data_IF_504572559829
#
_entry.id   IF_504572559829
#
_cell.length_a   1.000
_cell.length_b   1.000
_cell.length_c   1.000
_cell.angle_alpha   90.00
_cell.angle_beta   90.00
_cell.angle_gamma   90.00
#
_symmetry.space_group_name_H-M   'P 1'
#
loop_
_entity.id
_entity.type
_entity.pdbx_description
1 polymer ?
#
# COMPACT_ATOMS: atom_id res chain seq x y z
N UNK A 1 -23.59 -14.38 9.53
CA UNK A 1 -22.74 -14.17 10.50
C UNK A 1 -21.44 -15.50 10.32
N UNK A 2 -20.18 -15.49 9.32
CA UNK A 2 -19.42 -16.30 9.62
C UNK A 2 -18.23 -15.57 11.03
N UNK A 3 -17.97 -16.96 11.71
CA UNK A 3 -17.05 -16.67 12.87
C UNK A 3 -15.70 -16.37 12.80
N UNK A 4 -15.32 -15.21 13.25
CA UNK A 4 -14.26 -14.39 13.02
C UNK A 4 -12.86 -15.35 13.87
N UNK A 5 -13.10 -16.19 14.48
CA UNK A 5 -12.44 -17.02 15.04
C UNK A 5 -10.68 -17.17 14.86
N UNK A 6 -10.02 -16.24 14.61
CA UNK A 6 -8.52 -16.58 14.18
C UNK A 6 -7.85 -17.78 14.61
N UNK A 7 -8.01 -18.57 13.67
CA UNK A 7 -6.90 -19.87 13.85
C UNK A 7 -5.68 -19.82 13.73
N UNK A 8 -4.63 -20.48 14.31
CA UNK A 8 -3.45 -20.58 14.07
C UNK A 8 -2.54 -20.86 12.74
N UNK A 9 -3.51 -21.44 12.03
CA UNK A 9 -3.30 -21.91 10.60
C UNK A 9 -3.31 -20.44 9.71
N UNK A 10 -4.24 -19.92 10.10
CA UNK A 10 -4.34 -17.98 9.21
C UNK A 10 -3.14 -17.20 8.80
N UNK A 11 -3.40 -17.31 7.33
CA UNK A 11 -2.08 -16.58 6.60
C UNK A 11 -2.71 -15.35 6.45
N UNK A 12 -2.35 -14.45 6.58
CA UNK A 12 -2.48 -12.75 6.32
C UNK A 12 -1.94 -12.30 5.05
N UNK A 13 -2.48 -11.70 4.04
CA UNK A 13 -1.91 -10.73 2.91
C UNK A 13 -2.69 -9.10 2.91
N UNK A 14 -1.43 -8.37 3.23
CA UNK A 14 -1.56 -7.88 3.39
C UNK A 14 -1.37 -6.44 2.13
N UNK A 15 -2.11 -5.87 1.41
CA UNK A 15 -1.75 -4.79 0.45
C UNK A 15 -1.45 -3.12 0.97
N UNK A 16 -0.50 -3.06 0.69
CA UNK A 16 -0.13 -1.48 1.23
C UNK A 16 0.00 -0.26 0.04
N UNK A 17 -0.82 0.41 0.21
CA UNK A 17 -1.10 1.13 -1.07
C UNK A 17 -0.60 2.17 -0.55
N UNK A 18 1.41 3.26 -1.06
CA UNK A 18 1.78 4.37 -0.90
C UNK A 18 1.38 5.45 -1.94
N UNK A 19 0.96 6.51 -1.36
CA UNK A 19 0.80 7.78 -1.71
C UNK A 19 1.95 8.02 -2.15
N UNK A 20 2.79 8.39 -3.66
CA UNK A 20 4.35 8.65 -3.87
C UNK A 20 3.95 10.05 -4.81
N UNK A 21 2.77 11.16 -4.27
CA UNK A 21 2.42 12.36 -5.20
C UNK A 21 3.57 13.39 -4.17
N UNK A 22 4.43 13.84 -5.72
CA UNK A 22 5.56 14.37 -5.50
C UNK A 22 5.57 15.95 -4.95
N UNK A 23 4.06 16.68 -5.41
CA UNK A 23 3.34 17.62 -4.88
C UNK A 23 3.44 17.83 -3.61
N UNK A 24 2.32 16.73 -3.02
CA UNK A 24 2.27 16.74 -1.69
C UNK A 24 3.38 16.94 -0.61
N UNK A 25 4.52 15.94 -1.10
CA UNK A 25 5.43 15.32 -0.53
C UNK A 25 6.50 16.15 0.04
N UNK A 26 6.72 17.26 -1.56
CA UNK A 26 7.19 18.38 -1.48
C UNK A 26 6.84 20.05 -0.81
N UNK A 27 5.65 19.80 -1.00
CA UNK A 27 4.88 20.71 -0.03
C UNK A 27 5.34 21.78 0.98
N UNK A 28 5.49 22.96 1.07
CA UNK A 28 6.89 23.44 2.17
C UNK A 28 6.02 23.33 3.74
N UNK A 29 4.76 22.84 3.85
CA UNK A 29 4.56 22.64 5.21
C UNK A 29 3.97 21.03 5.44
N UNK A 30 4.65 20.40 4.49
CA UNK A 30 4.85 18.74 4.41
C UNK A 30 5.51 18.75 5.87
N UNK A 31 5.38 18.05 7.36
CA UNK A 31 6.11 18.27 8.10
C UNK A 31 6.91 16.90 8.00
N UNK A 32 6.61 16.46 7.37
CA UNK A 32 7.48 14.57 7.08
C UNK A 32 7.96 14.91 5.31
N UNK A 33 9.47 14.14 5.62
CA UNK A 33 10.06 13.76 4.38
C UNK A 33 9.51 12.65 3.85
N UNK A 34 9.49 12.00 2.50
CA UNK A 34 8.49 10.75 1.74
C UNK A 34 9.98 9.90 2.20
N UNK A 35 11.52 10.30 2.03
CA UNK A 35 12.55 9.17 3.20
C UNK A 35 12.03 8.94 4.17
N UNK A 36 11.83 9.73 5.20
CA UNK A 36 11.74 9.23 6.56
C UNK A 36 10.09 8.64 6.73
N UNK A 37 9.22 9.09 6.02
CA UNK A 37 8.06 7.87 5.83
C UNK A 37 8.30 6.38 5.32
N UNK A 38 9.15 6.65 4.53
CA UNK A 38 9.74 5.39 3.98
C UNK A 38 10.16 4.36 5.02
N UNK A 39 10.99 5.11 5.72
CA UNK A 39 11.82 4.08 6.84
C UNK A 39 10.82 4.08 7.80
N UNK A 40 9.91 4.62 8.46
CA UNK A 40 8.89 3.73 9.14
C UNK A 40 7.80 2.90 8.36
N UNK A 41 7.44 2.99 6.93
CA UNK A 41 6.81 1.63 6.29
C UNK A 41 7.54 0.81 5.86
N UNK A 42 8.54 0.34 5.72
CA UNK A 42 9.72 -0.44 5.55
C UNK A 42 9.68 -1.14 6.94
N UNK A 43 10.01 -0.60 8.47
CA UNK A 43 10.27 -0.74 9.27
C UNK A 43 8.54 -2.27 9.71
N UNK A 44 7.39 -1.40 9.36
CA UNK A 44 6.16 -1.99 9.85
C UNK A 44 6.01 -3.25 8.42
N UNK A 45 6.25 -3.04 7.08
CA UNK A 45 6.66 -3.86 6.40
C UNK A 45 7.64 -5.40 6.57
N UNK A 46 8.67 -5.04 7.42
CA UNK A 46 9.39 -6.01 8.00
C UNK A 46 8.82 -6.40 8.93
N UNK A 47 8.28 -5.75 10.14
CA UNK A 47 7.38 -6.47 11.13
C UNK A 47 6.14 -7.35 11.15
N UNK A 48 5.31 -7.07 10.15
CA UNK A 48 4.43 -7.54 9.13
C UNK A 48 4.69 -9.19 9.25
N UNK A 49 5.95 -8.86 8.34
CA UNK A 49 6.32 -9.98 7.97
C UNK A 49 6.93 -11.16 9.02
N UNK A 50 7.43 -10.31 10.12
CA UNK A 50 8.56 -10.95 11.22
C UNK A 50 7.07 -11.79 11.92
N UNK A 51 6.11 -11.12 11.87
CA UNK A 51 4.96 -11.61 12.85
C UNK A 51 4.20 -12.64 12.49
N UNK A 52 4.54 -13.65 11.42
CA UNK A 52 4.16 -15.13 11.06
C UNK A 52 4.82 -15.10 9.76
N UNK A 53 5.29 -16.55 9.45
CA UNK A 53 6.07 -17.08 8.53
C UNK A 53 5.26 -16.72 7.52
N UNK A 54 3.85 -17.09 7.10
CA UNK A 54 2.64 -17.13 6.15
C UNK A 54 2.49 -15.69 5.59
N UNK A 55 2.64 -15.06 6.27
CA UNK A 55 2.35 -13.34 6.17
C UNK A 55 2.71 -13.37 4.55
N UNK A 56 1.95 -12.79 4.10
CA UNK A 56 2.09 -11.85 2.30
C UNK A 56 2.07 -10.38 2.40
N UNK A 57 2.48 -10.52 1.60
CA UNK A 57 2.92 -8.94 1.57
C UNK A 57 2.79 -8.41 -0.22
N UNK A 58 1.75 -7.28 -0.43
CA UNK A 58 1.88 -6.84 -1.79
C UNK A 58 2.44 -4.88 -1.22
N UNK A 59 3.15 -4.29 -2.33
CA UNK A 59 2.85 -2.90 -2.22
C UNK A 59 2.70 -2.37 -3.23
N UNK A 60 2.25 -1.40 -3.82
CA UNK A 60 1.24 -0.63 -4.77
C UNK A 60 2.04 1.03 -4.63
N UNK A 61 2.96 1.46 -5.63
CA UNK A 61 2.54 2.29 -6.05
C UNK A 61 1.56 3.36 -6.14
N UNK A 62 0.51 4.34 -5.40
CA UNK A 62 -0.47 5.31 -6.14
C UNK A 62 0.49 6.66 -6.30
N UNK A 63 1.04 7.11 -7.48
CA UNK A 63 1.96 8.22 -8.13
C UNK A 63 0.78 9.37 -8.45
N UNK A 64 1.35 9.97 -9.30
CA UNK A 64 0.99 11.03 -10.23
C UNK A 64 0.48 10.79 -11.75
N UNK A 65 -0.83 10.25 -12.41
CA UNK A 65 -1.15 9.57 -13.43
C UNK A 65 -0.84 8.18 -13.35
N UNK A 66 0.05 7.79 -12.96
CA UNK A 66 0.36 5.86 -12.63
C UNK A 66 0.07 4.97 -11.42
N UNK A 67 -0.33 4.30 -11.62
CA UNK A 67 -0.24 3.02 -10.27
C UNK A 67 0.38 1.94 -10.78
N UNK A 68 1.38 1.32 -9.85
CA UNK A 68 2.70 0.55 -9.78
C UNK A 68 2.92 -0.38 -8.94
N UNK A 69 2.68 -2.10 -9.19
CA UNK A 69 3.11 -2.64 -8.24
C UNK A 69 4.97 -2.40 -8.27
N UNK A 70 5.28 -1.84 -6.87
CA UNK A 70 6.45 -2.01 -6.08
C UNK A 70 6.82 -3.31 -5.67
N UNK A 71 6.15 -4.01 -5.52
CA UNK A 71 6.26 -5.55 -4.92
C UNK A 71 4.70 -6.42 -4.85
N UNK A 72 5.02 -7.61 -5.24
CA UNK A 72 5.93 -8.62 -6.49
C UNK A 72 6.00 -7.53 -8.12
N UNK A 73 7.55 -7.58 -8.01
CA UNK A 73 7.58 -7.62 -9.79
C UNK A 73 7.02 -8.00 -10.29
N UNK A 74 6.64 -7.77 -11.16
CA UNK A 74 5.56 -8.73 -12.27
C UNK A 74 6.56 -9.20 -13.27
N UNK A 75 7.82 -8.88 -13.21
CA UNK A 75 8.93 -9.28 -14.06
C UNK A 75 10.38 -9.84 -13.90
N UNK A 76 10.55 -10.45 -12.57
CA UNK A 76 11.56 -11.06 -11.76
C UNK A 76 11.23 -12.06 -12.22
N UNK A 77 12.34 -13.27 -12.80
CA UNK A 77 11.98 -14.65 -12.95
C UNK A 77 11.90 -15.04 -11.95
N UNK A 78 10.96 -15.95 -11.69
CA UNK A 78 11.19 -16.72 -10.37
C UNK A 78 11.96 -16.91 -9.42
N UNK A 79 11.77 -17.53 -8.03
CA UNK A 79 12.93 -17.20 -7.16
C UNK A 79 13.95 -18.52 -7.55
N UNK A 80 14.84 -18.61 -8.26
CA UNK A 80 15.82 -19.30 -8.77
C UNK A 80 16.76 -18.66 -9.72
N UNK A 81 16.02 -17.29 -10.59
CA UNK A 81 17.40 -16.57 -11.13
C UNK A 81 18.34 -15.57 -10.16
N UNK A 82 19.43 -15.94 -10.25
CA UNK A 82 21.28 -15.73 -9.41
C UNK A 82 20.30 -14.37 -9.83
N UNK A 83 20.00 -13.67 -9.01
CA UNK A 83 20.19 -11.72 -8.46
C UNK A 83 22.04 -12.12 -7.50
N UNK A 84 22.42 -11.87 -7.86
CA UNK A 84 23.58 -11.55 -6.68
C UNK A 84 23.54 -10.64 -5.67
N UNK A 85 22.70 -10.80 -4.94
CA UNK A 85 22.56 -9.44 -3.80
C UNK A 85 23.85 -10.42 -2.91
N UNK A 86 24.59 -9.50 -2.95
CA UNK A 86 25.87 -9.64 -1.81
C UNK A 86 25.09 -10.38 -0.11
N UNK A 87 25.00 -11.65 -0.04
CA UNK A 87 24.32 -11.80 1.03
C UNK A 87 25.29 -11.83 2.42
N UNK A 88 24.44 -10.82 3.04
CA UNK A 88 24.40 -9.96 4.28
C UNK A 88 24.07 -11.62 4.92
N UNK A 89 25.01 -12.06 5.89
CA UNK A 89 24.55 -13.26 6.90
C UNK A 89 23.81 -12.38 7.96
N UNK A 90 23.51 -11.31 8.02
CA UNK A 90 22.87 -10.90 9.00
C UNK A 90 21.50 -9.82 9.17
N UNK A 91 20.69 -10.26 7.77
CA UNK A 91 19.71 -9.76 7.42
C UNK A 91 18.91 -10.56 6.84
N UNK A 92 17.43 -10.80 7.37
CA UNK A 92 16.72 -11.77 6.34
C UNK A 92 16.25 -11.66 5.64
N UNK A 93 16.74 -12.78 4.03
CA UNK A 93 16.68 -11.80 3.03
C UNK A 93 15.48 -11.56 2.20
N UNK A 94 14.16 -12.18 2.68
CA UNK A 94 12.66 -11.81 2.45
C UNK A 94 12.68 -10.14 2.62
N UNK A 95 13.48 -9.54 3.72
CA UNK A 95 12.99 -8.32 3.91
C UNK A 95 13.78 -7.47 2.51
N UNK A 96 15.27 -7.81 2.85
CA UNK A 96 16.26 -6.95 1.87
C UNK A 96 15.81 -7.36 0.40
N UNK A 97 15.04 -8.24 -0.14
CA UNK A 97 14.59 -8.23 -1.70
C UNK A 97 13.25 -7.10 -1.85
N UNK A 98 12.86 -7.78 -0.30
CA UNK A 98 11.24 -6.51 -0.88
C UNK A 98 11.48 -4.86 -0.42
N UNK A 99 12.55 -4.29 0.38
CA UNK A 99 13.07 -3.72 0.63
C UNK A 99 13.55 -2.70 -0.63
N UNK A 100 14.53 -3.64 -0.90
CA UNK A 100 15.42 -2.68 -2.32
C UNK A 100 14.64 -2.97 -3.34
N UNK A 101 13.30 -3.45 -3.61
CA UNK A 101 12.31 -3.71 -4.70
C UNK A 101 11.66 -2.60 -4.76
N UNK A 102 11.06 -2.01 -3.33
CA UNK A 102 10.36 -0.57 -2.94
C UNK A 102 10.92 0.37 -3.46
N UNK A 103 12.18 0.60 -2.46
CA UNK A 103 12.92 1.43 -3.04
C UNK A 103 13.33 2.05 -4.27
N UNK A 104 14.04 0.82 -4.93
CA UNK A 104 14.22 1.13 -6.40
C UNK A 104 12.88 1.72 -7.04
N UNK A 105 11.75 0.91 -6.96
CA UNK A 105 10.42 1.16 -7.41
C UNK A 105 10.16 2.38 -7.65
N UNK A 106 10.49 3.00 -6.40
CA UNK A 106 9.66 4.40 -6.03
C UNK A 106 10.79 5.13 -6.72
N UNK A 107 11.88 4.79 -6.04
CA UNK A 107 13.35 5.92 -6.88
C UNK A 107 13.04 6.18 -8.68
N UNK A 108 13.11 5.01 -9.42
CA UNK A 108 12.59 4.93 -10.87
C UNK A 108 10.65 5.93 -10.98
N UNK A 109 10.04 6.02 -10.10
CA UNK A 109 9.03 6.30 -10.46
C UNK A 109 8.92 7.95 -10.26
N UNK A 110 9.67 8.57 -9.28
CA UNK A 110 9.73 9.63 -9.15
C UNK A 110 10.94 10.35 -10.13
N UNK A 111 11.82 9.71 -10.80
CA UNK A 111 12.93 10.09 -11.64
C UNK A 111 11.52 9.80 -13.11
N UNK A 112 10.68 9.51 -13.56
CA UNK A 112 10.20 9.25 -14.36
C UNK A 112 8.86 10.02 -14.85
N UNK A 113 8.71 11.64 -13.67
CA UNK A 113 7.68 12.51 -13.83
C UNK A 113 7.77 13.68 -14.22
N UNK A 114 8.42 13.60 -15.47
CA UNK A 114 8.14 14.82 -16.54
C UNK A 114 7.85 14.63 -18.14
N UNK A 115 7.44 15.49 -18.73
CA UNK A 115 6.45 15.71 -19.12
C UNK A 115 5.34 14.88 -19.42
N UNK A 116 4.42 13.93 -19.12
CA UNK A 116 3.17 13.43 -19.86
C UNK A 116 1.60 13.85 -19.19
N UNK A 117 1.85 14.77 -18.11
CA UNK A 117 0.47 15.37 -17.45
C UNK A 117 0.07 16.36 -18.01
N UNK A 118 -1.07 16.15 -18.76
CA UNK A 118 -2.23 16.70 -19.34
C UNK A 118 -2.49 17.75 -17.74
N UNK A 119 -2.73 18.84 -17.72
CA UNK A 119 -2.80 19.97 -16.61
C UNK A 119 -4.30 19.07 -15.75
N UNK A 120 -5.00 17.95 -16.68
CA UNK A 120 -6.38 17.29 -15.76
C UNK A 120 -5.85 16.80 -14.70
N UNK A 121 -4.42 16.16 -14.57
CA UNK A 121 -3.73 14.98 -14.03
C UNK A 121 -2.57 16.00 -13.09
N UNK A 122 -2.67 16.84 -13.12
CA UNK A 122 -1.67 17.88 -11.49
C UNK A 122 -2.44 17.57 -10.52
N UNK A 123 -1.63 16.87 -9.74
CA UNK A 123 -1.48 17.03 -8.48
C UNK A 123 -2.98 15.81 -7.83
N UNK A 124 -3.31 15.11 -8.34
CA UNK A 124 -4.13 14.18 -7.82
C UNK A 124 -3.53 12.67 -7.93
N UNK A 125 -3.82 11.95 -7.03
CA UNK A 125 -2.74 10.33 -7.08
C UNK A 125 -4.20 9.61 -7.71
N UNK A 126 -3.75 8.58 -7.91
CA UNK A 126 -4.02 7.54 -8.77
C UNK A 126 -4.62 6.12 -8.12
N UNK A 127 -5.17 6.70 -7.01
CA UNK A 127 -5.69 5.63 -5.65
C UNK A 127 -6.31 5.10 -6.13
N UNK A 128 -7.72 5.02 -7.03
CA UNK A 128 -8.41 4.37 -7.33
C UNK A 128 -7.87 3.03 -8.34
N UNK A 129 -7.00 3.46 -8.97
CA UNK A 129 -6.33 2.62 -10.19
C UNK A 129 -5.38 1.23 -8.93
N UNK A 130 -4.82 2.38 -7.81
CA UNK A 130 -4.33 1.48 -6.78
C UNK A 130 -4.86 0.48 -6.08
N UNK A 131 -6.51 0.69 -5.54
CA UNK A 131 -7.23 -0.21 -5.19
C UNK A 131 -7.75 -1.24 -6.08
N UNK A 132 -7.64 -0.36 -7.02
CA UNK A 132 -8.11 -1.73 -8.10
C UNK A 132 -7.29 -2.90 -8.52
N UNK A 133 -6.37 -2.68 -8.65
CA UNK A 133 -5.11 -3.53 -8.65
C UNK A 133 -5.21 -4.29 -7.44
N UNK A 134 -5.15 -3.46 -6.60
CA UNK A 134 -4.57 -4.56 -5.13
C UNK A 134 -6.03 -5.40 -4.97
N UNK A 135 -7.03 -5.23 -4.87
CA UNK A 135 -8.55 -6.19 -5.11
C UNK A 135 -8.80 -7.10 -6.22
N UNK A 136 -7.71 -6.82 -7.59
CA UNK A 136 -7.43 -7.62 -8.34
C UNK A 136 -6.39 -8.82 -7.98
N UNK A 137 -5.51 -8.40 -7.24
CA UNK A 137 -4.42 -9.43 -6.95
C UNK A 137 -4.77 -9.87 -5.37
N UNK A 138 -5.47 -8.87 -4.78
CA UNK A 138 -6.61 -9.98 -3.86
C UNK A 138 -7.09 -11.19 -4.06
N UNK A 139 -8.17 -10.46 -5.07
CA UNK A 139 -8.81 -11.86 -5.52
C UNK A 139 -8.35 -12.94 -6.18
N UNK A 140 -6.62 -12.46 -6.99
CA UNK A 140 -6.25 -13.93 -7.57
C UNK A 140 -5.81 -14.60 -7.08
N UNK A 141 -5.11 -13.85 -5.22
CA UNK A 141 -4.48 -14.83 -4.06
C UNK A 141 -5.38 -15.54 -3.72
N UNK A 142 -6.60 -15.18 -3.01
CA UNK A 142 -7.59 -15.80 -2.88
C UNK A 142 -8.50 -17.38 -3.13
N UNK A 143 -8.05 -17.32 -5.02
CA UNK A 143 -8.68 -18.25 -5.84
C UNK A 143 -7.18 -19.32 -5.62
N UNK A 144 -6.28 -18.44 -5.52
CA UNK A 144 -4.55 -19.81 -5.65
C UNK A 144 -4.25 -20.28 -4.11
N UNK A 145 -5.61 -19.67 -3.23
CA UNK A 145 -5.72 -20.38 -1.86
C UNK A 145 -6.74 -21.60 -1.80
N UNK A 146 -6.44 -22.64 -2.08
CA UNK A 146 -7.07 -23.93 -2.12
C UNK A 146 -8.05 -24.17 -0.68
N UNK A 147 -7.45 -23.59 0.11
CA UNK A 147 -7.97 -23.49 2.08
C UNK A 147 -8.40 -22.48 2.23
N UNK A 148 -8.59 -21.70 1.89
CA UNK A 148 -9.41 -20.14 1.98
C UNK A 148 -8.76 -19.55 3.58
N UNK A 149 -7.88 -19.89 4.12
CA UNK A 149 -7.31 -19.48 5.21
C UNK A 149 -6.66 -18.19 5.42
N UNK A 150 -6.33 -17.68 3.89
CA UNK A 150 -5.89 -16.30 3.52
C UNK A 150 -6.67 -15.13 3.80
N UNK A 151 -6.52 -14.46 5.06
CA UNK A 151 -6.91 -12.76 5.55
C UNK A 151 -6.24 -12.13 4.73
N UNK A 152 -7.22 -11.35 3.64
CA UNK A 152 -6.53 -10.08 3.18
C UNK A 152 -6.74 -9.12 3.72
N UNK A 153 -6.27 -8.02 3.58
CA UNK A 153 -6.56 -6.28 4.66
C UNK A 153 -5.77 -5.67 3.35
N UNK A 154 -6.37 -4.10 3.18
CA UNK A 154 -5.60 -3.41 2.49
C UNK A 154 -5.49 -2.19 2.98
N UNK A 155 -4.35 -1.73 2.92
CA UNK A 155 -3.50 -0.32 4.07
C UNK A 155 -3.35 0.80 2.94
N UNK A 156 -4.17 1.90 2.95
CA UNK A 156 -3.97 2.79 2.39
C UNK A 156 -3.22 3.94 2.78
N UNK A 157 -1.72 4.23 2.88
CA UNK A 157 -0.83 5.47 2.81
C UNK A 157 -0.95 6.74 1.89
N UNK A 158 -1.99 7.63 2.45
CA UNK A 158 -2.19 8.91 1.80
C UNK A 158 -1.82 10.19 2.50
N UNK A 159 -1.25 10.76 1.17
CA UNK A 159 -0.85 12.31 2.01
C UNK A 159 -1.78 13.23 0.89
N UNK A 160 -2.11 12.56 -0.67
CA UNK A 160 -3.25 13.44 -1.27
C UNK A 160 -4.27 14.06 -0.61
N UNK A 161 -4.87 15.15 -1.01
CA UNK A 161 -6.55 15.44 -1.24
C UNK A 161 -7.17 14.07 -2.12
N UNK A 162 -9.14 14.65 -1.88
CA UNK A 162 -9.41 13.59 -2.49
C UNK A 162 -10.04 14.44 -3.87
N UNK A 163 -9.98 13.90 -4.72
CA UNK A 163 -10.62 14.55 -6.21
C UNK A 163 -11.84 14.14 -6.28
N UNK A 164 -12.57 14.99 -6.72
CA UNK A 164 -14.43 14.46 -7.52
C UNK A 164 -14.52 13.61 -8.30
N UNK A 165 -13.36 13.81 -9.65
CA UNK A 165 -13.25 12.79 -10.71
C UNK A 165 -12.92 11.82 -10.16
N UNK A 166 -12.61 11.18 -8.83
CA UNK A 166 -12.19 9.87 -8.69
C UNK A 166 -13.43 9.18 -7.97
N UNK A 167 -14.34 9.87 -7.13
CA UNK A 167 -15.26 9.51 -6.68
C UNK A 167 -15.91 8.31 -7.03
N UNK A 168 -16.57 8.00 -8.01
CA UNK A 168 -17.10 6.51 -8.88
C UNK A 168 -15.98 5.76 -8.80
N UNK A 169 -14.99 6.43 -9.32
CA UNK A 169 -13.51 4.55 -9.42
C UNK A 169 -13.67 4.45 -7.68
N UNK A 170 -13.59 4.95 -6.61
CA UNK A 170 -13.49 4.64 -5.56
C UNK A 170 -14.45 4.00 -5.03
N UNK A 171 -15.75 4.78 -5.32
CA UNK A 171 -16.62 4.17 -4.55
C UNK A 171 -17.19 2.60 -5.27
N UNK A 172 -16.97 2.40 -6.63
CA UNK A 172 -16.91 1.18 -7.30
C UNK A 172 -15.59 -0.14 -6.21
N UNK A 173 -14.82 0.14 -5.87
CA UNK A 173 -13.35 -0.34 -5.32
C UNK A 173 -14.02 -0.32 -4.04
N UNK A 174 -14.81 0.59 -3.12
CA UNK A 174 -15.12 -0.09 -1.72
C UNK A 174 -16.02 -0.42 -1.89
N UNK A 175 -17.50 -0.53 -2.56
CA UNK A 175 -18.08 -1.51 -2.69
C UNK A 175 -17.72 -3.16 -3.22
N UNK A 176 -16.78 -2.93 -3.84
CA UNK A 176 -16.21 -3.97 -4.10
C UNK A 176 -15.38 -5.38 -3.04
N UNK A 177 -14.91 -4.10 -2.29
CA UNK A 177 -13.92 -4.87 -1.53
C UNK A 177 -15.15 -5.24 -0.08
N UNK A 178 -16.05 -4.16 0.09
CA UNK A 178 -16.87 -4.85 0.90
C UNK A 178 -17.84 -6.09 0.55
N UNK A 179 -18.33 -6.53 -0.63
CA UNK A 179 -18.60 -7.86 -1.17
C UNK A 179 -18.33 -8.39 -0.98
N UNK A 180 -16.48 -8.22 -0.89
CA UNK A 180 -15.37 -9.18 -0.82
C UNK A 180 -15.02 -9.83 0.71
N UNK A 181 -15.57 -8.74 1.81
CA UNK A 181 -15.21 -8.41 2.96
C UNK A 181 -13.66 -8.35 3.27
N UNK A 182 -13.25 -7.37 2.48
CA UNK A 182 -11.44 -6.84 2.49
C UNK A 182 -12.06 -5.39 2.79
N UNK A 183 -11.19 -5.74 4.30
CA UNK A 183 -11.28 -4.45 5.47
C UNK A 183 -10.09 -3.31 4.57
N UNK A 184 -10.77 -1.99 4.31
CA UNK A 184 -9.63 -1.13 4.09
C UNK A 184 -9.12 0.34 4.69
N UNK A 185 -8.04 -0.35 5.63
CA UNK A 185 -7.42 0.78 6.82
C UNK A 185 -6.68 1.94 6.06
N UNK A 186 -7.18 2.86 6.65
CA UNK A 186 -6.81 4.24 5.60
C UNK A 186 -5.81 4.80 6.91
N UNK A 187 -4.47 5.59 6.40
CA UNK A 187 -3.51 5.95 7.34
C UNK A 187 -3.43 7.79 6.32
N UNK A 188 -3.91 8.70 6.86
CA UNK A 188 -3.43 10.07 6.14
C UNK A 188 -2.38 10.60 7.04
N UNK A 189 -1.59 10.57 6.45
CA UNK A 189 0.31 10.96 6.87
C UNK A 189 -0.47 12.43 7.20
N UNK A 190 -0.89 13.40 6.58
CA UNK A 190 -0.67 14.72 6.37
C UNK A 190 -2.05 15.25 5.35
N UNK A 191 -2.09 16.91 5.59
CA UNK A 191 -2.90 17.12 4.58
C UNK A 191 -4.65 17.25 5.06
N UNK A 192 -5.52 18.14 4.52
CA UNK A 192 -7.15 17.45 4.60
C UNK A 192 -7.39 16.66 4.89
N UNK A 193 -8.74 16.35 4.90
CA UNK A 193 -9.48 14.91 5.18
C UNK A 193 -9.51 14.48 4.19
N UNK A 194 -9.03 13.14 4.16
CA UNK A 194 -9.57 12.06 2.58
C UNK A 194 -11.03 11.76 2.92
N UNK A 195 -11.87 12.60 2.57
CA UNK A 195 -13.80 11.86 2.62
C UNK A 195 -13.99 10.86 2.38
N UNK A 196 -13.60 10.18 1.14
CA UNK A 196 -13.62 9.52 0.28
C UNK A 196 -13.33 7.80 0.85
N UNK A 197 -11.87 8.03 1.78
CA UNK A 197 -11.03 7.62 2.07
C UNK A 197 -11.62 6.67 3.58
N UNK A 198 -12.32 8.15 4.10
CA UNK A 198 -12.96 7.69 5.34
C UNK A 198 -13.91 6.96 5.34
N UNK A 199 -14.80 7.20 4.32
CA UNK A 199 -16.23 6.07 3.86
C UNK A 199 -15.60 5.15 3.70
N UNK A 200 -14.41 4.73 2.80
CA UNK A 200 -13.85 3.26 2.82
C UNK A 200 -13.49 2.74 4.05
N UNK A 201 -13.19 3.25 4.90
CA UNK A 201 -12.64 2.50 6.19
C UNK A 201 -14.35 2.03 6.24
N UNK A 202 -15.08 3.40 7.26
CA UNK A 202 -16.24 3.01 7.52
C UNK A 202 -17.15 2.02 6.62
N UNK A 203 -16.86 2.08 5.55
CA UNK A 203 -18.43 0.89 5.06
C UNK A 203 -17.25 -0.42 4.81
N UNK A 204 -16.23 -0.30 5.13
CA UNK A 204 -15.17 -1.92 5.02
C UNK A 204 -14.92 -2.47 6.06
N UNK A 205 -15.31 -1.62 7.01
CA UNK A 205 -15.28 -1.64 8.61
C UNK A 205 -13.64 -2.19 8.46
N UNK A 206 -12.71 -1.36 8.06
CA UNK A 206 -11.17 -0.73 8.18
C UNK A 206 -11.26 0.67 9.36
N UNK A 207 -10.11 0.67 9.27
CA UNK A 207 -9.73 2.02 10.64
C UNK A 207 -8.90 3.11 9.83
N UNK A 208 -9.88 4.59 9.91
CA UNK A 208 -8.90 5.68 9.48
C UNK A 208 -8.32 6.06 10.53
N UNK A 209 -7.06 6.86 10.37
CA UNK A 209 -6.13 6.96 11.19
C UNK A 209 -5.74 8.63 10.42
N UNK A 210 -5.35 9.45 11.79
CA UNK A 210 -5.06 10.78 11.09
C UNK A 210 -3.81 11.25 12.28
N UNK A 211 -2.51 10.73 12.19
CA UNK A 211 -1.40 11.16 13.08
C UNK A 211 -1.39 12.65 13.57
N UNK A 212 -1.39 12.98 15.05
CA UNK A 212 -1.47 14.14 15.73
C UNK A 212 -0.04 14.87 15.16
N UNK A 213 0.74 13.77 15.35
CA UNK A 213 2.55 14.33 14.75
C UNK A 213 2.89 13.26 14.19
N UNK A 214 3.28 13.66 12.20
CA UNK A 214 3.61 12.75 11.22
C UNK A 214 4.82 12.09 11.86
N UNK A 215 5.56 12.92 12.62
CA UNK A 215 7.34 12.08 12.79
C UNK A 215 6.66 11.03 13.74
N UNK A 216 5.61 10.91 14.25
CA UNK A 216 4.96 9.30 15.32
C UNK A 216 4.64 8.49 14.19
N UNK A 217 4.79 8.50 12.94
CA UNK A 217 4.07 7.28 11.84
C UNK A 217 4.21 6.05 12.29
N UNK A 218 5.45 5.72 12.82
CA UNK A 218 5.53 4.62 13.06
C UNK A 218 4.89 4.30 14.28
N UNK A 219 4.61 4.71 15.51
CA UNK A 219 3.81 4.47 15.99
C UNK A 219 2.45 4.08 16.11
N UNK A 220 2.08 4.89 14.93
CA UNK A 220 0.19 4.58 14.55
C UNK A 220 0.03 3.22 13.66
N UNK A 221 1.48 2.75 12.91
CA UNK A 221 1.60 1.67 12.02
C UNK A 221 1.16 0.46 12.62
N UNK A 222 2.25 0.34 13.97
CA UNK A 222 2.26 -0.40 14.59
C UNK A 222 1.03 -1.04 15.62
#
# INVERSE_FOLDING_TARGET
MKDNTTSEDDSNLLVIVIDTNPFEWEHPSAPLKLNEALQHILTFMNAHLAGRHDNKLAVIASHVGVSKFLYPTLNEPTPGGKVETKRDANVYQVFKVINDAVLSGITKLLQDTRPILEERDLGSSKIAASLSLGLCYINQALKSDGMGHLKPRILVLTVSPDSSSDYIPIMNCIFSAQKANIPIDVCKIWGEDAVFLQQAAHITEGIYMQPNDPHGLLQVLM
#
